data_IF_460429196071
#
_entry.id   IF_460429196071
#
_cell.length_a   1.000
_cell.length_b   1.000
_cell.length_c   1.000
_cell.angle_alpha   90.00
_cell.angle_beta   90.00
_cell.angle_gamma   90.00
#
_symmetry.space_group_name_H-M   'P 1'
#
loop_
_entity.id
_entity.type
_entity.pdbx_description
1 polymer ?
#
# COMPACT_ATOMS: atom_id res chain seq x y z
N UNK A 1 2.92 -12.65 2.54
CA UNK A 1 2.73 -11.97 1.11
C UNK A 1 1.16 -11.82 1.37
N UNK A 2 -0.01 -11.18 1.38
CA UNK A 2 -1.28 -11.35 0.99
C UNK A 2 -1.62 -10.75 -0.29
N UNK A 3 -2.32 -11.87 -1.04
CA UNK A 3 -3.12 -11.69 -2.00
C UNK A 3 -3.76 -10.78 -1.80
N UNK A 4 -3.44 -9.10 -2.25
CA UNK A 4 -4.13 -8.54 -2.75
C UNK A 4 -4.73 -8.42 -4.08
N UNK A 5 -5.92 -8.08 -4.26
CA UNK A 5 -6.54 -7.85 -5.86
C UNK A 5 -7.58 -6.18 -5.39
N UNK A 6 -7.63 -5.93 -6.94
CA UNK A 6 -8.67 -4.85 -6.75
C UNK A 6 -9.96 -4.73 -6.56
N UNK A 7 -10.21 -3.87 -5.32
CA UNK A 7 -11.78 -3.98 -5.10
C UNK A 7 -11.40 -4.73 -3.76
N UNK A 8 -10.47 -4.63 -3.11
CA UNK A 8 -10.01 -5.55 -1.43
C UNK A 8 -10.15 -4.48 -0.55
N UNK A 9 -10.75 -4.70 -0.06
CA UNK A 9 -10.99 -3.34 1.68
C UNK A 9 -10.16 -4.14 2.66
N UNK A 10 -8.73 -3.22 2.81
CA UNK A 10 -8.15 -3.23 3.69
C UNK A 10 -7.36 -2.41 4.77
N UNK A 11 -7.37 -2.44 5.97
CA UNK A 11 -6.46 -1.63 7.10
C UNK A 11 -5.61 -1.26 7.14
N UNK A 12 -4.91 -0.49 7.08
CA UNK A 12 -3.20 -0.06 7.44
C UNK A 12 -3.30 0.96 8.75
N UNK A 13 -1.54 -0.24 9.15
CA UNK A 13 -1.62 0.34 10.54
C UNK A 13 0.16 0.85 10.27
N UNK A 14 0.61 2.37 10.70
CA UNK A 14 1.81 3.07 10.76
C UNK A 14 2.22 1.55 11.55
N UNK A 15 3.40 1.34 11.56
CA UNK A 15 4.15 0.41 13.36
C UNK A 15 4.46 1.00 13.90
N UNK A 16 4.99 2.68 13.82
CA UNK A 16 4.54 3.74 15.28
C UNK A 16 3.70 4.23 15.61
N UNK A 17 2.42 4.14 14.95
CA UNK A 17 0.91 4.95 15.45
C UNK A 17 0.17 3.34 15.13
N UNK A 18 -0.16 2.18 15.88
CA UNK A 18 -0.66 0.98 15.70
C UNK A 18 -2.24 1.33 15.76
N UNK A 19 -2.78 2.60 16.83
CA UNK A 19 -3.91 2.64 17.08
C UNK A 19 -4.66 3.16 16.11
N UNK A 20 -3.74 4.11 15.30
CA UNK A 20 -4.83 4.41 14.13
C UNK A 20 -4.78 3.79 12.76
N UNK A 21 -6.24 3.23 12.70
CA UNK A 21 -6.29 2.40 11.51
C UNK A 21 -6.53 2.94 10.20
N UNK A 22 -5.78 3.22 8.94
CA UNK A 22 -6.92 3.73 8.11
C UNK A 22 -7.10 2.62 7.31
N UNK A 23 -8.25 3.37 6.52
CA UNK A 23 -8.99 2.12 5.90
C UNK A 23 -9.27 2.21 4.35
N UNK A 24 -8.81 1.48 3.68
CA UNK A 24 -8.78 1.65 1.75
C UNK A 24 -9.21 0.85 1.19
N UNK A 25 -9.63 0.82 0.02
CA UNK A 25 -9.97 0.25 -1.14
C UNK A 25 -8.70 -0.31 -1.74
N UNK A 26 -8.36 -1.72 -2.25
CA UNK A 26 -7.19 -1.48 -3.38
C UNK A 26 -8.01 -0.80 -4.62
N UNK A 27 -7.09 -0.29 -5.18
CA UNK A 27 -7.56 0.12 -6.84
C UNK A 27 -6.74 -0.96 -7.34
N UNK A 28 -5.81 -0.63 -7.51
CA UNK A 28 -5.37 -0.91 -8.95
C UNK A 28 -3.50 -1.32 -8.04
N UNK A 29 -3.01 -2.86 -8.97
CA UNK A 29 -1.47 -2.97 -8.92
C UNK A 29 -0.91 -2.48 -9.87
N UNK A 30 0.56 -1.77 -9.57
CA UNK A 30 1.18 -1.30 -10.46
C UNK A 30 2.73 -1.83 -10.47
N UNK A 31 3.09 -2.45 -11.60
CA UNK A 31 4.60 -2.29 -12.36
C UNK A 31 5.71 -0.78 -12.04
N UNK A 32 6.78 -1.57 -11.94
CA UNK A 32 7.65 -0.61 -11.55
C UNK A 32 7.73 0.89 -13.00
N UNK A 33 7.62 0.33 -13.81
CA UNK A 33 7.49 0.81 -15.05
C UNK A 33 5.99 1.74 -15.16
N UNK A 34 4.82 1.31 -14.37
CA UNK A 34 3.88 2.33 -14.63
C UNK A 34 4.19 3.03 -13.53
N UNK A 35 5.11 3.22 -12.26
CA UNK A 35 5.32 4.03 -11.36
C UNK A 35 6.45 4.76 -12.14
N UNK A 36 6.84 5.11 -13.42
CA UNK A 36 7.86 5.70 -13.94
C UNK A 36 9.43 5.81 -13.41
N UNK A 37 9.81 4.12 -12.77
CA UNK A 37 11.02 3.53 -12.12
C UNK A 37 11.83 3.19 -13.23
N UNK A 38 12.92 3.70 -12.90
CA UNK A 38 14.00 2.66 -13.91
C UNK A 38 14.34 1.56 -13.32
N UNK A 39 15.14 0.80 -13.99
CA UNK A 39 14.84 -0.80 -13.93
C UNK A 39 16.16 -0.99 -12.86
N UNK A 40 16.88 -0.50 -12.40
CA UNK A 40 17.41 -0.09 -10.88
C UNK A 40 16.50 -0.29 -9.28
N UNK A 41 15.76 0.05 -9.65
CA UNK A 41 14.46 -0.14 -8.51
C UNK A 41 13.77 -1.16 -8.44
N UNK A 42 13.89 -2.50 -9.47
CA UNK A 42 13.38 -3.90 -9.74
C UNK A 42 14.25 -4.74 -8.55
N UNK A 43 15.05 -3.97 -8.04
CA UNK A 43 15.93 -4.79 -7.07
C UNK A 43 15.53 -4.79 -5.31
N UNK A 44 14.76 -3.84 -5.31
CA UNK A 44 14.11 -3.22 -3.99
C UNK A 44 12.75 -3.37 -4.05
N UNK A 45 12.03 -3.08 -4.88
CA UNK A 45 10.44 -3.64 -5.51
C UNK A 45 10.04 -4.60 -5.86
N UNK A 46 9.03 -5.03 -4.53
CA UNK A 46 8.40 -6.43 -5.49
C UNK A 46 6.72 -5.74 -5.93
N UNK A 47 6.02 -5.12 -5.63
CA UNK A 47 5.08 -4.25 -6.22
C UNK A 47 4.75 -2.90 -5.92
N UNK A 48 3.90 -2.45 -6.87
CA UNK A 48 3.47 -1.02 -6.12
C UNK A 48 1.61 -1.03 -6.28
N UNK A 49 0.90 -0.51 -4.78
CA UNK A 49 -0.54 -1.04 -4.74
C UNK A 49 -1.30 0.50 -4.56
N UNK A 50 -1.75 0.89 -5.61
CA UNK A 50 -2.68 2.01 -5.66
C UNK A 50 -3.82 1.31 -4.64
N UNK A 51 -4.29 2.57 -3.68
CA UNK A 51 -5.26 2.57 -2.86
C UNK A 51 -6.23 3.54 -2.40
N UNK A 52 -7.21 3.92 -2.47
CA UNK A 52 -8.22 4.74 -1.95
C UNK A 52 -9.02 4.95 -0.60
N UNK A 53 -8.23 6.09 0.06
CA UNK A 53 -8.66 5.98 0.97
C UNK A 53 -10.25 6.23 1.38
N UNK A 54 -11.00 5.56 2.15
CA UNK A 54 -12.30 5.40 2.77
C UNK A 54 -13.03 6.92 3.72
N UNK A 55 -12.16 7.06 4.01
CA UNK A 55 -12.38 8.03 5.75
C UNK A 55 -11.88 9.51 5.24
N UNK A 56 -12.64 10.38 5.67
CA UNK A 56 -11.71 12.08 5.45
C UNK A 56 -10.85 12.13 6.60
N UNK A 57 -9.43 11.84 5.53
CA UNK A 57 -7.96 11.48 6.39
C UNK A 57 -7.38 12.63 5.88
N UNK A 58 -6.55 13.16 6.71
CA UNK A 58 -5.38 14.64 5.79
C UNK A 58 -5.21 14.08 5.10
N UNK A 59 -4.92 12.79 3.97
CA UNK A 59 -4.21 12.57 3.28
C UNK A 59 -4.95 12.53 1.58
N UNK A 60 -4.12 12.50 0.62
CA UNK A 60 -4.99 12.34 -0.48
C UNK A 60 -5.98 10.87 -0.92
N UNK A 61 -7.13 11.47 -1.77
CA UNK A 61 -7.89 10.40 -1.51
C UNK A 61 -7.37 8.90 -2.06
N UNK A 62 -6.15 9.61 -3.13
CA UNK A 62 -5.58 8.27 -3.89
C UNK A 62 -4.16 8.15 -3.03
N UNK A 63 -3.78 7.41 -2.54
CA UNK A 63 -1.95 6.93 -2.36
C UNK A 63 -1.96 5.86 -3.06
N UNK A 64 -0.46 5.72 -2.69
CA UNK A 64 0.35 4.24 -3.76
C UNK A 64 1.21 3.59 -2.32
N UNK A 65 1.10 2.09 -1.96
CA UNK A 65 1.49 1.82 -1.31
C UNK A 65 2.97 0.87 -2.14
N UNK A 66 3.56 0.87 -1.06
CA UNK A 66 5.22 -0.05 -1.54
C UNK A 66 5.36 -1.09 -1.07
N UNK A 67 5.35 -2.20 -1.65
CA UNK A 67 5.91 -3.90 -1.25
C UNK A 67 7.27 -3.71 -2.02
N UNK A 68 8.18 -3.61 -0.60
CA UNK A 68 9.61 -4.52 -0.99
C UNK A 68 9.78 -5.37 -1.17
N UNK A 69 10.89 -6.11 -1.62
CA UNK A 69 12.02 -7.23 -1.80
C UNK A 69 11.97 -7.79 -0.28
N UNK A 70 12.24 -6.94 0.64
CA UNK A 70 12.30 -7.11 2.03
C UNK A 70 10.69 -7.78 2.87
N UNK A 71 9.84 -7.91 1.73
CA UNK A 71 8.51 -7.83 2.70
C UNK A 71 8.16 -7.36 2.95
N UNK A 72 7.99 -6.19 3.54
CA UNK A 72 7.51 -4.85 3.86
C UNK A 72 6.89 -4.07 3.01
N UNK A 73 5.41 -3.83 3.61
CA UNK A 73 4.55 -2.49 2.94
C UNK A 73 5.22 -1.31 3.66
N UNK A 74 5.08 -0.56 2.50
CA UNK A 74 5.73 1.21 3.21
C UNK A 74 4.24 1.91 2.47
N UNK A 75 4.14 3.19 3.34
CA UNK A 75 3.51 4.21 2.89
C UNK A 75 4.40 5.59 2.84
N UNK A 76 4.08 6.13 2.22
CA UNK A 76 5.15 7.21 2.03
C UNK A 76 6.27 6.98 2.98
N UNK A 77 7.23 6.28 2.23
CA UNK A 77 8.60 5.60 2.80
C UNK A 77 8.39 5.34 4.27
N UNK A 78 7.24 5.17 5.07
CA UNK A 78 7.02 4.87 6.90
C UNK A 78 6.55 3.52 6.33
N UNK A 79 7.32 2.45 7.39
CA UNK A 79 6.65 0.93 7.18
C UNK A 79 4.90 0.87 7.83
N UNK A 80 4.50 0.21 7.42
CA UNK A 80 2.74 -0.26 7.87
C UNK A 80 2.77 -2.15 7.59
N UNK A 81 1.70 -2.12 8.61
CA UNK A 81 1.05 -3.58 8.67
C UNK A 81 -0.20 -3.51 7.61
N UNK A 82 -0.52 -4.42 7.17
CA UNK A 82 -1.72 -4.61 6.25
C UNK A 82 -2.87 -5.55 6.58
N UNK A 83 -3.68 -5.26 6.84
CA UNK A 83 -5.21 -6.37 7.29
C UNK A 83 -5.90 -5.98 6.40
N UNK A 84 -6.23 -7.20 5.40
CA UNK A 84 -7.32 -7.16 4.69
C UNK A 84 -8.67 -7.71 5.42
N UNK A 85 -10.09 -6.79 5.25
CA UNK A 85 -10.97 -6.84 6.12
C UNK A 85 -11.66 -7.85 4.69
N UNK A 86 -12.21 -9.01 5.26
CA UNK A 86 -13.26 -9.69 4.88
C UNK A 86 -14.38 -9.34 4.95
N UNK A 87 -15.64 -8.81 4.34
CA UNK A 87 -17.06 -8.87 4.53
C UNK A 87 -17.47 -10.10 4.00
#
# INVERSE_FOLDING_TARGET
MLNLESGDRIELFYEDAPARAIRATVSRLLTDRDEGMGTEVEDYTACWIVITVDEPSDMDAQQVLLFGTDFQYRLNGRPITLRKTQD
#
